data_IF_173701285025
#
_entry.id   IF_173701285025
#
_cell.length_a   1.000
_cell.length_b   1.000
_cell.length_c   1.000
_cell.angle_alpha   90.00
_cell.angle_beta   90.00
_cell.angle_gamma   90.00
#
_symmetry.space_group_name_H-M   'P 1'
#
loop_
_entity.id
_entity.type
_entity.pdbx_description
1 polymer ?
#
# COMPACT_ATOMS: atom_id res chain seq x y z
N UNK A 1 20.73 -45.94 25.18
CA UNK A 1 20.17 -44.73 25.28
C UNK A 1 18.90 -44.85 24.56
N UNK A 2 17.61 -44.55 25.67
CA UNK A 2 16.46 -44.32 25.91
C UNK A 2 16.12 -42.41 24.76
N UNK A 3 15.63 -42.44 23.22
CA UNK A 3 14.75 -41.40 22.96
C UNK A 3 13.56 -41.22 23.34
N UNK A 4 13.53 -40.26 24.15
CA UNK A 4 12.39 -39.45 24.37
C UNK A 4 11.78 -38.99 22.87
N UNK A 5 10.96 -39.25 22.86
CA UNK A 5 9.93 -38.66 21.69
C UNK A 5 8.88 -38.20 21.96
N UNK A 6 8.76 -36.29 22.57
CA UNK A 6 7.75 -35.69 22.64
C UNK A 6 6.57 -35.69 21.31
N UNK A 7 5.38 -36.10 21.55
CA UNK A 7 4.51 -36.02 20.65
C UNK A 7 3.72 -34.50 20.71
N UNK A 8 4.59 -33.52 20.11
CA UNK A 8 3.51 -32.38 20.02
C UNK A 8 1.69 -32.37 19.61
N UNK A 9 0.90 -32.86 20.82
CA UNK A 9 -0.31 -32.55 19.91
C UNK A 9 -1.02 -30.96 19.97
N UNK A 10 -1.30 -30.77 18.60
CA UNK A 10 -2.03 -29.50 18.55
C UNK A 10 -0.64 -28.86 17.62
N UNK A 11 0.34 -29.48 17.59
CA UNK A 11 1.05 -28.70 16.57
C UNK A 11 0.48 -28.49 15.10
N UNK A 12 0.00 -29.60 14.24
CA UNK A 12 -0.64 -30.06 13.06
C UNK A 12 -1.92 -29.15 13.13
N UNK A 13 -2.93 -28.41 14.00
CA UNK A 13 -3.93 -27.53 14.15
C UNK A 13 -3.55 -25.99 14.06
N UNK A 14 -2.06 -25.93 14.77
CA UNK A 14 -1.49 -24.59 14.91
C UNK A 14 -1.17 -24.31 13.36
N UNK A 15 -0.36 -25.01 13.11
CA UNK A 15 0.21 -24.69 11.72
C UNK A 15 -0.98 -24.62 10.22
N UNK A 16 -2.11 -24.95 11.01
CA UNK A 16 -3.17 -25.19 9.84
C UNK A 16 -3.93 -23.46 10.49
N UNK A 17 -3.93 -23.54 11.74
CA UNK A 17 -4.34 -21.76 11.79
C UNK A 17 -3.10 -20.70 11.16
N UNK A 18 -2.13 -20.99 11.27
CA UNK A 18 -1.37 -20.31 10.62
C UNK A 18 -1.45 -19.82 9.56
N UNK A 19 -1.78 -21.30 8.82
CA UNK A 19 -1.63 -20.98 7.40
C UNK A 19 -3.29 -20.46 6.88
N UNK A 20 -3.70 -20.48 7.59
CA UNK A 20 -5.48 -19.58 7.44
C UNK A 20 -5.35 -17.94 7.81
N UNK A 21 -4.11 -17.99 8.57
CA UNK A 21 -3.98 -16.86 9.24
C UNK A 21 -4.45 -15.49 8.61
N UNK A 22 -3.38 -15.03 7.24
CA UNK A 22 -3.85 -14.32 6.17
C UNK A 22 -5.53 -14.39 5.62
N UNK A 23 -6.14 -15.48 5.62
CA UNK A 23 -7.67 -15.65 5.34
C UNK A 23 -8.52 -14.88 6.95
N UNK A 24 -7.73 -15.54 7.83
CA UNK A 24 -8.57 -14.94 9.16
C UNK A 24 -8.04 -12.97 8.99
N UNK A 25 -7.22 -12.92 9.22
CA UNK A 25 -6.83 -11.82 9.26
C UNK A 25 -7.92 -10.73 7.15
N UNK A 26 -9.08 -10.21 7.48
CA UNK A 26 -10.05 -10.16 7.12
C UNK A 26 -9.71 -9.33 5.57
N UNK A 27 -10.36 -9.31 4.69
CA UNK A 27 -9.70 -8.32 3.29
C UNK A 27 -9.90 -6.63 3.67
N UNK A 28 -11.38 -6.43 4.97
CA UNK A 28 -11.11 -5.28 5.20
C UNK A 28 -9.72 -4.54 6.19
N UNK A 29 -9.15 -5.41 7.11
CA UNK A 29 -8.03 -5.06 7.68
C UNK A 29 -6.34 -5.18 6.74
N UNK A 30 -6.33 -5.84 5.90
CA UNK A 30 -5.51 -5.71 4.90
C UNK A 30 -5.77 -4.59 4.20
N UNK A 31 -6.87 -4.38 3.62
CA UNK A 31 -6.94 -2.74 3.10
C UNK A 31 -6.77 -1.60 4.29
N UNK A 32 -6.97 -1.78 5.43
CA UNK A 32 -6.63 -0.51 6.00
C UNK A 32 -5.37 -0.06 6.33
N UNK A 33 -4.67 -1.72 6.48
CA UNK A 33 -3.44 -1.45 6.58
C UNK A 33 -2.66 -0.65 5.39
N UNK A 34 -3.12 -1.51 3.92
CA UNK A 34 -2.57 -0.51 2.83
C UNK A 34 -2.75 0.44 2.71
N UNK A 35 -4.09 0.90 3.46
CA UNK A 35 -4.45 2.50 3.37
C UNK A 35 -2.98 3.07 3.72
N UNK A 36 -3.37 2.86 5.17
CA UNK A 36 -2.48 3.70 6.49
C UNK A 36 -0.80 3.53 5.40
N UNK A 37 -0.36 2.37 4.91
CA UNK A 37 1.15 2.31 4.68
C UNK A 37 0.94 3.29 3.16
N UNK A 38 0.01 3.17 2.13
CA UNK A 38 -0.29 4.00 1.31
C UNK A 38 0.00 5.57 1.20
N UNK A 39 -0.58 5.82 2.53
CA UNK A 39 -0.48 7.40 2.85
C UNK A 39 0.96 8.06 2.76
N UNK A 40 1.60 7.34 3.65
CA UNK A 40 3.04 7.82 3.69
C UNK A 40 3.98 8.42 2.04
N UNK A 41 3.32 7.14 1.23
CA UNK A 41 3.98 7.28 -0.16
C UNK A 41 2.79 8.72 -0.58
N UNK A 42 1.61 8.88 -0.53
CA UNK A 42 1.24 10.11 -0.87
C UNK A 42 1.22 11.10 -0.26
N UNK A 43 1.60 10.97 0.84
CA UNK A 43 2.01 12.44 1.52
C UNK A 43 3.62 13.34 0.82
N UNK A 44 4.12 12.27 0.81
CA UNK A 44 5.50 12.98 0.18
C UNK A 44 5.43 13.09 -1.51
N UNK A 45 4.73 12.25 -1.80
CA UNK A 45 4.07 12.91 -2.98
C UNK A 45 3.54 14.15 -3.33
N UNK A 46 2.63 14.21 -2.39
CA UNK A 46 2.12 15.40 -2.49
C UNK A 46 3.43 16.92 -1.93
N UNK A 47 4.34 16.98 -1.31
CA UNK A 47 5.00 17.83 -0.73
C UNK A 47 5.93 17.96 -1.73
N UNK A 48 6.51 16.67 -2.92
CA UNK A 48 7.74 16.99 -4.16
C UNK A 48 6.55 17.71 -5.33
N UNK A 49 5.22 17.47 -5.81
CA UNK A 49 4.82 17.78 -6.49
C UNK A 49 4.63 19.30 -7.02
N UNK A 50 4.87 19.67 -8.21
CA UNK A 50 4.87 20.87 -8.33
C UNK A 50 4.01 21.80 -7.97
N UNK A 51 3.40 22.86 -7.73
CA UNK A 51 2.17 23.38 -7.75
C UNK A 51 1.98 24.19 -8.59
N UNK A 52 0.83 24.74 -9.05
CA UNK A 52 0.57 25.52 -10.26
C UNK A 52 -0.72 26.16 -9.48
N UNK A 53 -2.04 25.44 -9.75
CA UNK A 53 -3.28 26.06 -9.06
C UNK A 53 -3.16 24.84 -7.76
N UNK A 54 -2.73 23.81 -7.88
CA UNK A 54 -2.86 23.21 -6.48
C UNK A 54 -3.61 21.78 -6.62
N UNK A 55 -4.29 21.56 -7.85
CA UNK A 55 -5.15 20.55 -8.50
C UNK A 55 -4.98 19.33 -7.81
N UNK A 56 -3.07 19.46 -8.60
CA UNK A 56 -2.77 17.66 -9.30
C UNK A 56 -2.29 17.36 -7.42
N UNK A 57 -1.71 18.30 -6.47
CA UNK A 57 -1.41 18.21 -5.45
C UNK A 57 -2.80 17.53 -4.01
N UNK A 58 -3.87 18.05 -4.72
CA UNK A 58 -4.89 17.78 -3.97
C UNK A 58 -5.57 16.38 -4.39
N UNK A 59 -5.47 16.09 -6.01
CA UNK A 59 -5.81 15.34 -6.56
C UNK A 59 -4.80 13.69 -6.22
N UNK A 60 -3.84 13.25 -5.40
CA UNK A 60 -3.01 12.63 -5.08
C UNK A 60 -3.45 12.12 -4.00
N UNK A 61 -3.95 10.53 -3.97
CA UNK A 61 -4.94 9.77 -3.14
C UNK A 61 -4.53 8.44 -3.00
N UNK A 62 -5.04 8.09 -1.77
CA UNK A 62 -5.13 6.25 -1.60
C UNK A 62 -6.19 5.64 -1.88
N UNK A 63 -6.36 5.05 -2.71
CA UNK A 63 -8.10 4.29 -3.09
C UNK A 63 -7.74 2.71 -3.19
N UNK A 64 -8.77 1.98 -2.77
CA UNK A 64 -8.93 0.65 -2.97
C UNK A 64 -9.83 0.66 -4.68
N UNK A 65 -10.32 1.39 -5.11
CA UNK A 65 -10.76 1.29 -6.39
C UNK A 65 -9.88 2.78 -7.05
N UNK A 66 -10.13 2.56 -8.36
CA UNK A 66 -9.10 3.34 -9.37
C UNK A 66 -10.15 3.51 -10.00
N UNK A 67 -10.97 4.68 -9.87
CA UNK A 67 -11.76 5.65 -11.32
C UNK A 67 -10.92 5.88 -12.46
N UNK A 68 -10.80 4.96 -13.52
CA UNK A 68 -9.98 5.11 -14.79
C UNK A 68 -8.52 4.79 -14.28
N UNK A 69 -7.82 3.99 -14.40
CA UNK A 69 -6.79 3.07 -14.43
C UNK A 69 -5.86 3.88 -15.73
N UNK A 70 -4.82 4.80 -15.52
CA UNK A 70 -4.38 4.78 -17.04
C UNK A 70 -2.98 4.98 -16.69
N UNK A 71 -2.71 4.09 -16.13
CA UNK A 71 -0.58 3.94 -15.89
C UNK A 71 -0.10 4.81 -14.98
N UNK A 72 -1.22 6.09 -14.45
CA UNK A 72 -0.38 6.90 -13.22
C UNK A 72 -1.02 6.06 -12.03
N UNK A 73 0.57 6.53 -11.34
CA UNK A 73 0.40 6.15 -10.00
C UNK A 73 1.39 5.04 -9.74
N UNK A 74 1.07 4.80 -8.22
CA UNK A 74 1.48 3.13 -7.91
C UNK A 74 0.42 1.79 -7.59
N UNK A 75 0.14 0.78 -7.32
CA UNK A 75 -0.34 0.00 -6.81
C UNK A 75 0.82 -0.76 -6.25
N UNK A 76 -0.03 -0.86 -4.11
CA UNK A 76 0.35 -1.33 -3.46
C UNK A 76 -0.31 -2.55 -2.89
N UNK A 77 0.37 -3.86 -2.55
CA UNK A 77 -0.67 -5.13 -2.11
C UNK A 77 0.04 -6.32 -1.51
N UNK A 78 -0.44 -6.87 -0.83
CA UNK A 78 0.45 -8.16 0.09
C UNK A 78 0.57 -9.47 -0.55
N UNK A 79 0.59 -9.60 -1.54
CA UNK A 79 0.20 -10.34 -2.90
C UNK A 79 -0.83 -11.67 -2.65
N UNK A 80 -2.10 -10.93 -2.46
CA UNK A 80 -3.45 -11.83 -2.34
C UNK A 80 -4.32 -10.66 -3.34
N UNK A 81 -5.65 -11.14 -3.05
CA UNK A 81 -6.58 -10.11 -3.52
C UNK A 81 -7.01 -8.54 -3.58
N UNK A 82 -6.36 -8.42 -2.15
CA UNK A 82 -6.19 -6.83 -1.78
C UNK A 82 -5.35 -6.02 -2.19
N UNK A 83 -5.10 -4.96 -2.88
CA UNK A 83 -4.94 -4.29 -3.62
C UNK A 83 -5.08 -2.52 -3.38
N UNK A 84 -4.31 -1.91 -3.05
CA UNK A 84 -4.39 -0.12 -2.98
C UNK A 84 -3.49 0.72 -3.78
N UNK A 85 -3.96 1.28 -4.99
CA UNK A 85 -3.85 2.35 -5.77
C UNK A 85 -2.96 3.81 -4.30
N UNK A 86 -1.98 4.24 -5.15
CA UNK A 86 -1.70 5.51 -4.43
C UNK A 86 -1.24 6.33 -5.35
N UNK A 87 -1.37 7.90 -6.00
CA UNK A 87 -1.51 8.59 -7.11
C UNK A 87 -2.40 9.86 -7.63
N UNK A 88 -2.38 10.27 -8.48
CA UNK A 88 -3.19 11.45 -9.01
C UNK A 88 -4.32 10.43 -9.50
N UNK A 89 -5.55 11.49 -9.59
CA UNK A 89 -6.48 10.40 -9.66
C UNK A 89 -7.54 11.59 -10.20
N UNK A 90 -8.07 10.72 -11.63
CA UNK A 90 -8.53 11.54 -12.79
C UNK A 90 -10.18 11.58 -12.58
N UNK A 91 -11.15 12.41 -13.07
CA UNK A 91 -12.28 12.52 -13.03
C UNK A 91 -12.94 12.91 -11.74
N UNK A 92 -11.70 13.39 -10.85
CA UNK A 92 -11.66 13.40 -9.49
C UNK A 92 -11.99 15.39 -9.34
N UNK A 93 -12.76 15.45 -7.91
CA UNK A 93 -12.33 17.15 -7.73
C UNK A 93 -11.48 16.94 -6.51
N UNK A 94 -10.11 17.80 -6.52
CA UNK A 94 -9.67 18.25 -7.74
C UNK A 94 -8.87 17.12 -8.98
N UNK A 95 -8.86 17.40 -9.93
CA UNK A 95 -8.31 16.51 -11.46
C UNK A 95 -7.11 16.52 -11.32
N UNK A 96 -6.69 15.09 -11.62
CA UNK A 96 -5.36 14.76 -11.48
C UNK A 96 -4.69 14.63 -12.69
N UNK A 97 -5.68 14.59 -13.56
CA UNK A 97 -5.32 14.24 -15.71
C UNK A 97 -4.24 13.97 -15.98
N UNK A 98 -3.18 15.20 -15.68
CA UNK A 98 -2.39 15.60 -16.32
C UNK A 98 -1.10 15.49 -15.25
N UNK A 99 -1.00 14.22 -14.52
CA UNK A 99 0.27 14.08 -13.37
C UNK A 99 1.54 13.26 -13.91
N UNK A 100 0.55 12.08 -14.62
CA UNK A 100 2.14 11.76 -15.55
C UNK A 100 2.64 12.29 -16.47
N UNK A 101 2.21 13.23 -17.29
CA UNK A 101 2.89 14.46 -18.43
C UNK A 101 3.91 15.28 -17.43
N UNK A 102 3.55 15.74 -15.84
CA UNK A 102 4.68 16.26 -15.10
C UNK A 102 5.51 14.96 -14.71
N UNK A 103 5.17 14.04 -14.40
CA UNK A 103 6.01 13.14 -13.85
C UNK A 103 7.22 12.67 -14.56
N UNK A 104 6.59 12.77 -15.92
CA UNK A 104 7.71 11.76 -17.15
C UNK A 104 8.09 12.99 -17.88
N UNK A 105 7.75 14.50 -18.53
CA UNK A 105 7.78 15.05 -19.15
C UNK A 105 7.32 15.30 -20.24
N UNK A 106 7.24 16.29 -21.36
CA UNK A 106 7.27 16.04 -22.25
C UNK A 106 7.88 16.64 -23.35
N UNK A 107 7.36 16.41 -24.66
CA UNK A 107 8.54 16.97 -25.69
C UNK A 107 8.68 18.55 -25.38
N UNK A 108 7.65 19.31 -24.80
CA UNK A 108 7.84 20.76 -24.31
C UNK A 108 8.01 20.96 -23.33
N UNK A 109 8.35 20.02 -22.27
CA UNK A 109 8.76 20.20 -20.95
C UNK A 109 9.31 18.77 -20.08
N UNK A 110 10.24 19.69 -19.48
CA UNK A 110 11.68 18.71 -18.57
C UNK A 110 10.45 17.94 -17.82
N UNK A 111 10.85 16.53 -17.07
CA UNK A 111 10.36 15.92 -16.55
C UNK A 111 10.75 16.21 -14.71
N UNK A 112 9.61 16.80 -14.25
CA UNK A 112 9.42 16.91 -12.75
C UNK A 112 8.82 15.53 -12.04
N UNK A 113 9.62 14.47 -11.01
CA UNK A 113 9.18 13.33 -11.23
C UNK A 113 8.70 14.09 -9.69
N UNK A 114 7.64 12.99 -9.16
CA UNK A 114 7.29 13.31 -7.35
C UNK A 114 6.94 11.62 -7.00
N UNK A 115 6.04 11.25 -7.93
CA UNK A 115 5.75 9.77 -7.28
C UNK A 115 7.11 9.10 -7.02
N UNK A 116 7.60 8.59 -8.12
CA UNK A 116 8.68 7.92 -8.19
C UNK A 116 10.21 8.03 -6.90
N UNK A 117 10.14 9.08 -6.80
CA UNK A 117 10.95 9.70 -5.58
C UNK A 117 10.41 9.58 -4.00
N UNK A 118 9.37 9.67 -3.91
CA UNK A 118 8.36 9.28 -2.86
C UNK A 118 8.46 7.89 -2.54
N UNK A 119 7.79 7.25 -3.68
CA UNK A 119 8.44 5.70 -3.76
C UNK A 119 9.47 5.56 -2.85
N UNK A 120 10.77 5.61 -3.46
CA UNK A 120 11.94 5.33 -3.29
C UNK A 120 12.37 5.58 -1.96
N UNK A 121 11.98 6.77 -1.81
CA UNK A 121 12.52 7.37 -0.03
C UNK A 121 11.37 6.42 0.71
N UNK A 122 10.78 6.61 0.91
CA UNK A 122 9.58 5.66 1.79
C UNK A 122 9.25 4.03 1.52
N UNK A 123 10.00 3.33 0.85
CA UNK A 123 9.94 2.30 0.72
C UNK A 123 10.09 1.33 2.11
N UNK A 124 11.62 1.33 2.15
CA UNK A 124 11.71 1.29 3.74
C UNK A 124 10.51 0.96 4.74
N UNK A 125 9.92 2.61 5.42
CA UNK A 125 8.95 2.98 6.35
C UNK A 125 7.80 2.63 5.68
N UNK A 126 7.31 2.06 4.30
CA UNK A 126 6.24 1.63 3.82
C UNK A 126 6.40 0.04 4.21
N UNK A 127 7.21 -0.84 4.20
CA UNK A 127 7.41 -2.08 4.24
C UNK A 127 7.50 -2.48 6.64
N UNK A 128 7.74 -1.25 7.07
CA UNK A 128 7.85 -1.40 8.23
C UNK A 128 6.94 -1.28 8.58
N UNK A 129 5.91 -0.63 8.77
CA UNK A 129 4.45 -0.14 8.95
C UNK A 129 3.71 -0.94 8.63
N UNK A 130 3.61 -1.96 7.48
CA UNK A 130 2.88 -3.09 6.90
C UNK A 130 3.18 -4.10 7.71
N UNK A 131 4.63 -4.41 7.86
CA UNK A 131 4.56 -5.83 9.05
C UNK A 131 3.94 -5.25 10.41
N UNK A 132 4.40 -4.37 10.86
CA UNK A 132 4.00 -4.02 12.16
C UNK A 132 2.59 -3.98 12.08
N UNK A 133 2.04 -3.42 11.75
CA UNK A 133 -0.26 -3.65 11.69
C UNK A 133 -0.36 -4.91 11.24
N UNK A 134 0.25 -5.39 10.30
CA UNK A 134 -0.23 -7.48 9.84
C UNK A 134 0.30 -7.81 11.87
N UNK A 135 1.84 -7.80 12.35
CA UNK A 135 1.75 -8.81 12.95
C UNK A 135 1.05 -8.27 14.50
N UNK A 136 0.57 -6.74 14.21
CA UNK A 136 -0.78 -6.51 15.31
C UNK A 136 -1.95 -7.27 15.20
N UNK A 137 -2.11 -7.29 13.61
CA UNK A 137 -3.97 -7.75 13.19
C UNK A 137 -3.60 -9.52 13.60
N UNK A 138 -3.02 -9.91 13.50
CA UNK A 138 -2.17 -11.29 14.09
C UNK A 138 -2.47 -11.45 14.86
N UNK A 139 -1.79 -10.83 16.16
CA UNK A 139 -1.77 -10.92 17.47
C UNK A 139 -3.16 -10.83 18.13
N UNK A 140 -4.03 -9.75 17.54
CA UNK A 140 -5.55 -9.65 17.88
C UNK A 140 -6.31 -11.03 17.69
N UNK A 141 -6.29 -10.75 16.49
CA UNK A 141 -6.85 -12.48 15.84
C UNK A 141 -6.41 -13.36 16.41
N UNK A 142 -5.49 -14.32 16.78
CA UNK A 142 -5.02 -15.25 18.07
C UNK A 142 -5.44 -14.94 19.43
N UNK A 143 -6.07 -13.94 19.63
CA UNK A 143 -6.47 -14.07 20.76
C UNK A 143 -8.45 -14.19 20.90
N UNK A 144 -8.67 -13.82 19.75
CA UNK A 144 -10.05 -14.03 20.25
C UNK A 144 -10.38 -15.64 19.55
#
# INVERSE_FOLDING_TARGET
MKRLTAEVEGLDSLMRKLDQLPEAIGEKVQRQILMDAGEIIAELARDLVPVDTGDLRGSITVSDTIVGYDGQGLTLGLGGTVTVYIGPQRNSKPDGWYGHLVEYGTIKMAAQPFMRPAFDSTKGQVQSRIRNDLAAAIAKAAKG
#
